data_IF_104358900698
#
_entry.id   IF_104358900698
#
_cell.length_a   1.000
_cell.length_b   1.000
_cell.length_c   1.000
_cell.angle_alpha   90.00
_cell.angle_beta   90.00
_cell.angle_gamma   90.00
#
_symmetry.space_group_name_H-M   'P 1'
#
loop_
_entity.id
_entity.type
_entity.pdbx_description
1 polymer ?
#
# COMPACT_ATOMS: atom_id res chain seq x y z
N UNK A 1 -20.31 -0.15 -17.77
CA UNK A 1 -20.85 -1.29 -17.13
C UNK A 1 -19.65 -1.19 -15.44
N UNK A 2 -20.78 -2.41 -14.55
CA UNK A 2 -20.76 -2.65 -13.16
C UNK A 2 -19.46 -3.23 -12.92
N UNK A 3 -18.58 -2.28 -12.19
CA UNK A 3 -17.20 -3.34 -11.77
C UNK A 3 -17.23 -2.85 -10.35
N UNK A 4 -16.18 -3.77 -9.55
CA UNK A 4 -16.01 -3.37 -8.08
C UNK A 4 -14.15 -3.53 -8.17
N UNK A 5 -13.75 -2.49 -7.21
CA UNK A 5 -12.13 -3.26 -7.22
C UNK A 5 -12.15 -1.86 -5.96
N UNK A 6 -11.76 -3.02 -5.13
CA UNK A 6 -11.86 -2.83 -3.90
C UNK A 6 -10.45 -3.74 -2.86
N UNK A 7 -9.67 -3.15 -2.30
CA UNK A 7 -8.67 -4.13 -1.14
C UNK A 7 -8.38 -3.54 0.41
N UNK A 8 -8.25 -4.56 1.24
CA UNK A 8 -8.19 -4.38 2.67
C UNK A 8 -6.89 -5.43 3.21
N UNK A 9 -6.24 -4.50 3.72
CA UNK A 9 -4.80 -5.13 4.14
C UNK A 9 -4.35 -4.26 5.52
N UNK A 10 -4.14 -5.72 6.05
CA UNK A 10 -3.71 -5.44 7.38
C UNK A 10 -2.05 -5.76 7.56
N UNK A 11 -1.31 -5.47 7.46
CA UNK A 11 0.28 -5.81 7.40
C UNK A 11 1.49 -4.47 8.23
N UNK A 12 2.30 -4.87 8.43
CA UNK A 12 3.53 -3.62 8.65
C UNK A 12 4.51 -3.44 7.53
N UNK A 13 4.76 -2.25 7.92
CA UNK A 13 5.78 -1.58 6.43
C UNK A 13 6.80 -2.29 7.19
N UNK A 14 7.54 -2.97 5.83
CA UNK A 14 8.79 -3.28 5.37
C UNK A 14 9.85 -2.65 5.70
N UNK A 15 9.76 -1.03 5.37
CA UNK A 15 10.96 -0.11 5.49
C UNK A 15 10.22 1.44 5.33
N UNK A 16 10.74 2.28 5.84
CA UNK A 16 10.31 3.66 6.15
C UNK A 16 9.71 4.24 4.57
N UNK A 17 8.38 4.92 4.61
CA UNK A 17 8.21 5.57 3.35
C UNK A 17 8.87 6.16 2.20
N UNK A 18 8.97 6.60 1.15
CA UNK A 18 9.47 7.76 0.65
C UNK A 18 8.52 8.12 -0.16
N UNK A 19 8.65 9.60 -0.21
CA UNK A 19 8.33 10.56 -0.56
C UNK A 19 8.21 10.85 -2.00
N UNK A 20 7.86 10.72 -3.24
CA UNK A 20 8.44 11.20 -4.45
C UNK A 20 7.31 12.03 -4.74
N UNK A 21 7.64 12.29 -6.16
CA UNK A 21 7.30 13.49 -7.48
C UNK A 21 6.86 12.44 -8.42
N UNK A 22 5.09 13.09 -9.07
CA UNK A 22 5.10 12.35 -10.54
C UNK A 22 6.20 13.60 -11.89
N UNK A 23 5.95 13.39 -12.84
CA UNK A 23 6.69 14.54 -13.98
C UNK A 23 6.30 15.72 -13.81
N UNK A 24 4.83 15.75 -13.83
CA UNK A 24 4.12 17.07 -13.18
C UNK A 24 3.56 17.68 -12.00
N UNK A 25 4.13 17.30 -11.07
CA UNK A 25 4.61 17.70 -9.91
C UNK A 25 3.67 17.27 -8.49
N UNK A 26 2.85 15.80 -8.73
CA UNK A 26 2.09 15.60 -7.69
C UNK A 26 2.84 14.26 -7.02
N UNK A 27 2.54 14.56 -5.85
CA UNK A 27 3.47 14.37 -4.67
C UNK A 27 2.65 13.13 -4.43
N UNK A 28 3.23 12.06 -3.77
CA UNK A 28 2.66 10.97 -3.08
C UNK A 28 3.91 9.80 -2.80
N UNK A 29 3.08 9.00 -1.37
CA UNK A 29 4.28 8.08 -0.60
C UNK A 29 3.82 6.72 -1.42
N UNK A 30 5.40 5.86 -1.06
CA UNK A 30 5.27 4.40 -1.50
C UNK A 30 6.13 4.02 -0.43
N UNK A 31 5.59 2.57 -0.08
CA UNK A 31 5.68 1.80 0.94
C UNK A 31 5.47 0.31 0.52
N UNK A 32 6.50 -0.92 1.16
CA UNK A 32 5.97 -2.15 1.08
C UNK A 32 5.25 -2.34 2.13
N UNK A 33 4.24 -3.40 1.92
CA UNK A 33 3.40 -3.88 3.33
C UNK A 33 3.68 -4.89 3.06
N UNK A 34 4.02 -5.79 4.55
CA UNK A 34 4.12 -7.52 4.66
C UNK A 34 2.98 -8.01 5.30
N UNK A 35 1.92 -8.75 4.37
CA UNK A 35 0.77 -9.19 5.44
C UNK A 35 1.66 -10.82 5.35
N UNK A 36 1.50 -11.30 6.65
CA UNK A 36 1.99 -12.65 6.68
C UNK A 36 0.39 -13.66 6.79
N UNK A 37 0.66 -14.50 6.07
CA UNK A 37 -0.47 -15.31 5.81
C UNK A 37 0.46 -17.20 7.01
N UNK A 38 -0.42 -17.49 7.62
CA UNK A 38 0.45 -19.28 8.17
C UNK A 38 -0.85 -19.99 7.81
N UNK A 39 -0.81 -21.36 7.43
CA UNK A 39 -1.50 -22.78 7.28
C UNK A 39 -0.90 -23.68 7.85
N UNK A 40 -1.62 -25.17 8.11
CA UNK A 40 -1.10 -26.18 8.42
C UNK A 40 -1.16 -27.21 7.51
N UNK A 41 0.64 -28.24 7.22
CA UNK A 41 0.05 -28.71 6.27
C UNK A 41 -0.77 -29.77 6.06
N UNK A 42 -0.49 -30.87 5.26
CA UNK A 42 -1.13 -31.79 5.30
C UNK A 42 -0.29 -32.75 6.56
N UNK A 43 0.36 -32.37 6.67
CA UNK A 43 1.26 -33.66 8.10
C UNK A 43 1.20 -32.90 9.39
N UNK A 44 0.74 -31.10 9.69
CA UNK A 44 0.37 -30.94 10.50
C UNK A 44 1.07 -30.15 10.74
N UNK A 45 2.40 -29.96 10.22
CA UNK A 45 3.31 -28.94 9.98
C UNK A 45 3.13 -27.14 9.55
N UNK A 46 3.38 -26.55 10.68
CA UNK A 46 3.01 -24.47 10.92
C UNK A 46 3.76 -24.31 9.43
N UNK A 47 3.00 -23.85 8.49
CA UNK A 47 3.34 -23.32 7.22
C UNK A 47 3.66 -21.45 7.38
N UNK A 48 4.57 -20.71 6.88
CA UNK A 48 4.34 -19.14 6.87
C UNK A 48 4.73 -18.93 5.70
N UNK A 49 4.03 -18.09 5.17
CA UNK A 49 4.62 -16.93 3.77
C UNK A 49 4.18 -15.58 4.18
N UNK A 50 5.28 -14.89 3.35
CA UNK A 50 4.53 -13.41 3.78
C UNK A 50 4.67 -12.84 2.11
N UNK A 51 3.45 -12.38 2.05
CA UNK A 51 3.09 -11.34 1.03
C UNK A 51 3.67 -9.97 0.89
N UNK A 52 4.18 -9.77 -0.04
CA UNK A 52 4.61 -8.18 -0.29
C UNK A 52 3.39 -7.21 -0.89
N UNK A 53 3.16 -6.18 -0.93
CA UNK A 53 2.55 -5.59 -1.43
C UNK A 53 3.30 -3.69 -1.73
N UNK A 54 3.04 -3.56 -2.48
CA UNK A 54 3.87 -1.98 -3.14
C UNK A 54 1.78 -0.92 -2.99
N UNK A 55 2.27 -0.40 -1.71
CA UNK A 55 1.05 0.56 -1.35
C UNK A 55 1.86 2.39 -2.27
N UNK A 56 1.13 2.80 -2.87
CA UNK A 56 0.68 4.60 -3.06
C UNK A 56 0.09 5.02 -2.18
N UNK A 57 0.18 6.30 -2.08
CA UNK A 57 -0.54 7.13 -0.66
C UNK A 57 -0.43 8.71 -1.45
N UNK A 58 -1.31 8.64 -2.08
CA UNK A 58 -1.08 10.82 -2.84
C UNK A 58 -1.33 11.59 -1.98
N UNK A 59 -1.36 13.04 -2.39
CA UNK A 59 -1.40 13.97 -1.24
C UNK A 59 -1.31 14.18 -0.05
N UNK A 60 -2.66 14.44 0.28
CA UNK A 60 -2.31 14.31 1.94
C UNK A 60 -2.34 13.30 3.22
N UNK A 61 -2.76 12.08 2.07
CA UNK A 61 -2.63 10.94 2.66
C UNK A 61 -0.96 10.81 2.35
N UNK A 62 -0.12 11.05 1.74
CA UNK A 62 0.89 10.41 1.30
C UNK A 62 2.04 11.10 2.29
N UNK A 63 1.52 12.49 3.22
CA UNK A 63 2.01 13.48 4.00
C UNK A 63 2.08 12.70 5.11
N UNK A 64 1.04 12.38 5.87
CA UNK A 64 0.48 11.48 7.13
C UNK A 64 1.41 10.21 7.34
N UNK A 65 1.46 9.69 6.08
CA UNK A 65 2.14 8.39 6.30
C UNK A 65 4.19 8.63 6.29
N UNK A 66 4.41 9.93 5.38
CA UNK A 66 6.04 10.34 5.67
C UNK A 66 6.02 10.40 6.62
N UNK A 67 5.40 11.17 7.42
CA UNK A 67 5.56 11.74 9.06
C UNK A 67 5.31 10.47 10.23
N UNK A 68 4.48 9.88 9.88
CA UNK A 68 3.80 9.27 11.01
C UNK A 68 3.83 7.45 10.74
N UNK A 69 4.03 7.32 9.80
CA UNK A 69 4.05 5.67 9.63
C UNK A 69 5.76 5.06 9.36
N UNK A 70 5.93 4.48 10.03
CA UNK A 70 7.61 4.09 9.86
C UNK A 70 7.60 3.21 9.81
N UNK A 71 8.66 2.27 9.79
CA UNK A 71 9.05 0.98 9.47
C UNK A 71 8.77 0.10 10.57
N UNK A 72 7.89 -0.85 10.32
CA UNK A 72 7.10 -2.06 11.61
C UNK A 72 5.85 -1.01 12.18
N UNK A 73 5.53 -0.31 11.59
CA UNK A 73 3.82 0.02 12.04
C UNK A 73 2.98 -0.86 11.08
N UNK A 74 2.31 -1.63 12.45
CA UNK A 74 0.96 -1.95 12.24
C UNK A 74 0.59 -1.20 11.59
N UNK A 75 -0.65 -1.90 10.48
CA UNK A 75 -1.55 -0.57 9.75
C UNK A 75 -2.89 -1.32 9.20
N UNK A 76 -4.27 -0.61 8.98
CA UNK A 76 -4.97 -1.08 8.08
C UNK A 76 -5.16 -0.27 6.91
N UNK A 77 -4.59 -0.74 5.64
CA UNK A 77 -4.72 -0.28 4.50
C UNK A 77 -5.92 -0.48 3.83
N UNK A 78 -7.05 0.64 3.22
CA UNK A 78 -7.70 0.28 2.23
C UNK A 78 -8.16 1.15 1.23
N UNK A 79 -8.32 0.68 -0.02
CA UNK A 79 -8.25 0.63 -1.63
C UNK A 79 -8.28 -0.14 -2.43
N UNK A 80 -8.03 0.71 -4.01
CA UNK A 80 -7.82 0.02 -5.08
C UNK A 80 -6.55 -1.16 -5.76
N UNK A 81 -7.00 -1.98 -6.47
CA UNK A 81 -5.65 -1.92 -7.23
C UNK A 81 -5.47 -1.67 -8.39
N UNK A 82 -4.04 -1.38 -9.12
CA UNK A 82 -3.55 -0.39 -10.19
C UNK A 82 -3.09 -1.17 -10.99
N UNK A 83 -2.75 -1.43 -11.83
CA UNK A 83 -2.29 -2.66 -12.83
C UNK A 83 -1.74 -1.36 -13.80
N UNK A 84 -0.41 -1.27 -14.37
CA UNK A 84 0.54 -0.87 -15.00
C UNK A 84 0.67 -1.12 -16.20
N UNK A 85 0.92 -1.42 -17.35
CA UNK A 85 1.48 -1.80 -18.23
C UNK A 85 2.35 -1.14 -19.03
N UNK A 86 3.31 -1.73 -19.20
CA UNK A 86 4.61 -0.78 -19.50
C UNK A 86 5.73 -1.96 -21.03
N UNK A 87 6.45 -1.42 -21.91
CA UNK A 87 6.97 -2.18 -22.31
C UNK A 87 8.58 -1.58 -22.23
N UNK A 88 9.45 -2.72 -22.25
CA UNK A 88 11.21 -2.30 -22.16
C UNK A 88 11.25 -2.38 -23.04
N UNK A 89 12.63 -2.03 -23.29
CA UNK A 89 14.01 -1.76 -24.67
C UNK A 89 14.31 -2.81 -25.40
N UNK A 90 13.34 -4.15 -24.81
CA UNK A 90 13.84 -5.61 -25.55
C UNK A 90 12.51 -5.50 -26.05
N UNK A 91 11.60 -4.42 -26.19
CA UNK A 91 9.76 -5.00 -26.90
C UNK A 91 9.23 -5.42 -25.64
N UNK A 92 9.39 -6.37 -24.39
CA UNK A 92 8.54 -7.40 -23.86
C UNK A 92 8.31 -6.36 -23.09
N UNK A 93 6.48 -6.97 -22.57
CA UNK A 93 5.64 -5.99 -22.01
C UNK A 93 5.79 -6.73 -20.48
N UNK A 94 5.41 -5.71 -19.55
CA UNK A 94 5.92 -5.93 -18.12
C UNK A 94 4.37 -5.43 -17.54
N UNK A 95 3.92 -5.51 -16.49
CA UNK A 95 2.52 -5.53 -15.65
C UNK A 95 3.36 -5.28 -14.21
N UNK A 96 2.46 -4.22 -13.89
CA UNK A 96 2.68 -4.07 -12.02
C UNK A 96 1.64 -3.47 -11.51
N UNK A 97 1.12 -4.49 -9.76
CA UNK A 97 0.30 -3.83 -9.80
C UNK A 97 0.55 -3.31 -8.07
N UNK A 98 -0.12 -2.31 -7.89
CA UNK A 98 -0.12 -1.74 -7.19
C UNK A 98 -0.90 -1.05 -6.04
N UNK A 99 -1.13 -1.03 -5.03
CA UNK A 99 -1.95 -0.99 -4.52
C UNK A 99 -2.23 0.51 -3.98
N UNK A 100 -3.22 1.37 -4.16
CA UNK A 100 -3.47 2.74 -4.05
C UNK A 100 -4.54 3.06 -2.82
N UNK A 101 -3.75 3.66 -1.72
CA UNK A 101 -4.38 3.92 -0.70
C UNK A 101 -5.55 4.82 -0.78
N UNK A 102 -6.61 4.41 0.32
CA UNK A 102 -7.56 5.68 0.42
C UNK A 102 -7.64 6.02 1.73
N UNK A 103 -7.41 5.07 2.76
CA UNK A 103 -7.28 5.34 3.47
C UNK A 103 -5.98 4.61 4.71
N UNK A 104 -5.53 5.18 5.59
CA UNK A 104 -4.72 4.59 6.55
C UNK A 104 -4.68 4.58 7.91
N UNK A 105 -4.96 3.26 8.92
CA UNK A 105 -5.40 3.70 10.06
C UNK A 105 -4.35 3.00 10.50
N UNK A 106 -3.99 3.47 11.78
CA UNK A 106 -2.76 2.91 12.64
C UNK A 106 -3.07 1.97 13.69
N UNK A 107 -2.90 0.90 13.75
CA UNK A 107 -3.33 -0.32 14.46
C UNK A 107 -2.77 -0.39 15.84
N UNK A 108 -1.41 0.14 16.17
CA UNK A 108 -0.53 0.42 16.97
C UNK A 108 -0.35 1.73 17.45
N UNK A 109 -1.21 2.35 17.24
CA UNK A 109 -0.60 4.28 17.44
C UNK A 109 -0.49 4.17 18.74
N UNK A 110 0.28 5.75 18.57
CA UNK A 110 0.42 6.34 19.84
C UNK A 110 -0.80 7.21 20.06
N UNK A 111 -0.58 7.82 21.49
CA UNK A 111 -1.58 8.18 21.68
C UNK A 111 -1.84 9.76 20.73
N UNK A 112 -0.29 10.49 20.90
CA UNK A 112 -0.24 11.62 20.26
C UNK A 112 -0.21 11.85 18.65
N UNK A 113 -0.64 10.71 18.12
CA UNK A 113 -1.10 10.35 16.78
C UNK A 113 -2.46 10.37 16.47
N UNK A 114 -2.59 10.69 15.16
CA UNK A 114 -4.40 10.37 14.50
C UNK A 114 -4.19 9.64 14.03
N UNK A 115 -5.66 8.76 14.46
CA UNK A 115 -6.17 7.63 14.66
C UNK A 115 -6.44 7.14 13.11
N UNK A 116 -6.78 7.52 12.07
CA UNK A 116 -6.79 7.85 10.73
C UNK A 116 -6.98 9.24 9.51
N UNK A 117 -6.24 8.64 8.77
CA UNK A 117 -6.79 10.14 7.96
C UNK A 117 -7.26 9.05 6.58
N UNK A 118 -8.19 9.94 5.66
CA UNK A 118 -8.57 9.37 4.62
C UNK A 118 -8.53 10.39 3.44
N UNK A 119 -8.77 10.42 2.09
CA UNK A 119 -8.87 11.24 1.15
C UNK A 119 -9.61 11.08 0.50
N UNK A 120 -10.12 12.36 -0.58
CA UNK A 120 -11.37 12.15 -1.52
C UNK A 120 -10.80 10.94 -2.86
N UNK A 121 -11.64 10.30 -3.23
CA UNK A 121 -11.16 9.18 -4.44
C UNK A 121 -10.98 9.60 -5.43
N UNK A 122 -11.11 11.09 -5.82
CA UNK A 122 -10.76 11.33 -7.11
C UNK A 122 -9.41 11.95 -7.63
N UNK A 123 -9.10 12.29 -6.20
CA UNK A 123 -7.24 12.31 -6.43
C UNK A 123 -6.27 11.50 -6.36
N UNK A 124 -6.82 10.22 -6.52
CA UNK A 124 -5.68 9.00 -6.83
C UNK A 124 -5.83 8.99 -8.61
N UNK A 125 -6.55 9.75 -9.14
CA UNK A 125 -6.71 9.13 -10.80
C UNK A 125 -5.33 9.76 -11.19
N UNK A 126 -5.13 8.39 -12.09
CA UNK A 126 -3.07 8.96 -12.87
C UNK A 126 -2.68 7.89 -13.93
#
# INVERSE_FOLDING_TARGET
MPSLNRVQLIGNLGRDPEARFTANGKKYATFTLAVNRSWKSVTGEKQEHTDWFMVNAWGKLGDFVVEYVKKGRLVLIEGRLQTDRWDDAKGETHYRTTVIARSIQLLDRKPEEPEEVEVAVEEVSE
#
